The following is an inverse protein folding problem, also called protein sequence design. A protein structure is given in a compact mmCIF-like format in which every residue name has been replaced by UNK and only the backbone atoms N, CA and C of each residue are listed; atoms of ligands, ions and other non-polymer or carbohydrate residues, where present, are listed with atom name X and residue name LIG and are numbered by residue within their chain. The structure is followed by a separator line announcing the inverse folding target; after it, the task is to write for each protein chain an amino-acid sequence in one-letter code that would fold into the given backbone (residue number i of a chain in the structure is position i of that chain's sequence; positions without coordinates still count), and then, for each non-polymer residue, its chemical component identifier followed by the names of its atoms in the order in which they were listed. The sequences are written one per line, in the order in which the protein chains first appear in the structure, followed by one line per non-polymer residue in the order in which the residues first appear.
data_IF_954564520643
#
_entry.id   IF_954564520643
#
_cell.length_a   1.000
_cell.length_b   1.000
_cell.length_c   1.000
_cell.angle_alpha   90.00
_cell.angle_beta   90.00
_cell.angle_gamma   90.00
#
_symmetry.space_group_name_H-M   'P 1'
#
loop_
_entity.id
_entity.type
_entity.pdbx_description
1 polymer ?
#
# COMPACT_ATOMS: atom_id res chain seq x y z
N UNK A 1 26.69 12.64 19.66
CA UNK A 1 25.74 14.08 18.52
C UNK A 1 25.38 13.13 17.83
N UNK A 2 23.93 12.37 17.73
CA UNK A 2 23.54 11.39 16.92
C UNK A 2 23.00 11.96 16.15
N UNK A 3 23.54 11.67 14.64
CA UNK A 3 23.15 12.22 13.06
C UNK A 3 21.40 11.27 12.98
N UNK A 4 20.55 12.36 13.49
CA UNK A 4 19.13 12.40 13.12
C UNK A 4 19.02 11.82 11.49
N UNK A 5 19.38 10.87 10.80
CA UNK A 5 19.07 10.31 9.64
C UNK A 5 17.57 10.37 9.27
N UNK A 6 17.53 11.30 8.64
CA UNK A 6 16.16 11.92 7.99
C UNK A 6 15.44 10.57 7.39
N UNK A 7 13.91 10.07 7.92
CA UNK A 7 13.93 9.19 6.99
C UNK A 7 13.04 9.50 5.90
N UNK A 8 12.94 8.64 4.60
CA UNK A 8 12.71 9.70 3.22
C UNK A 8 11.38 9.45 3.60
N UNK A 9 10.71 11.03 3.24
CA UNK A 9 9.05 11.43 3.10
C UNK A 9 8.57 10.64 1.80
N UNK A 10 7.38 10.35 1.79
CA UNK A 10 6.51 10.10 0.91
C UNK A 10 5.56 10.36 0.92
N UNK A 11 5.00 11.53 -0.35
CA UNK A 11 3.58 12.29 -0.18
C UNK A 11 3.67 11.95 -2.08
N UNK A 12 2.61 11.20 -2.44
CA UNK A 12 1.87 11.04 -3.85
C UNK A 12 1.65 12.07 -4.59
N UNK A 13 0.83 12.90 -3.70
CA UNK A 13 -0.01 14.36 -3.85
C UNK A 13 1.09 16.00 -4.00
N UNK A 14 2.72 15.32 -4.05
CA UNK A 14 3.42 16.55 -4.44
C UNK A 14 3.63 16.83 -5.91
N UNK A 15 3.94 17.73 -6.39
CA UNK A 15 3.86 18.19 -7.84
C UNK A 15 4.87 17.42 -8.28
N UNK A 16 5.89 17.91 -7.56
CA UNK A 16 7.16 17.03 -7.99
C UNK A 16 7.71 15.76 -8.18
N UNK A 17 6.96 15.13 -7.14
CA UNK A 17 6.78 13.82 -7.11
C UNK A 17 5.96 12.79 -8.92
N UNK A 18 4.35 14.06 -9.04
CA UNK A 18 3.90 13.61 -9.71
C UNK A 18 4.82 13.59 -10.77
N UNK A 19 5.54 15.02 -11.26
CA UNK A 19 6.54 14.79 -12.47
C UNK A 19 7.19 13.93 -12.67
N UNK A 20 8.06 13.51 -11.54
CA UNK A 20 9.26 12.67 -11.37
C UNK A 20 9.51 11.82 -10.13
N UNK A 21 8.49 10.63 -9.83
CA UNK A 21 8.29 9.70 -8.54
C UNK A 21 9.72 9.19 -8.59
N UNK A 22 10.77 9.09 -9.37
CA UNK A 22 11.82 7.59 -9.71
C UNK A 22 13.09 8.41 -8.60
N UNK A 23 13.39 9.57 -8.19
CA UNK A 23 14.03 9.74 -7.11
C UNK A 23 13.56 9.40 -6.13
N UNK A 24 12.39 9.82 -5.34
CA UNK A 24 11.94 9.70 -4.22
C UNK A 24 11.83 8.04 -3.80
N UNK A 25 11.46 7.29 -5.29
CA UNK A 25 11.68 5.36 -5.14
C UNK A 25 12.98 5.07 -4.93
N UNK A 26 13.61 5.77 -5.46
CA UNK A 26 15.49 5.43 -5.14
C UNK A 26 15.86 5.42 -3.97
N UNK A 27 15.53 6.56 -3.51
CA UNK A 27 15.50 6.88 -1.82
C UNK A 27 14.62 5.90 -1.05
N UNK A 28 14.00 5.49 -1.11
CA UNK A 28 13.26 4.73 -0.67
C UNK A 28 13.77 3.07 -0.54
N UNK A 29 13.96 2.73 -1.77
CA UNK A 29 14.33 1.12 -2.03
C UNK A 29 16.14 1.38 -1.05
N UNK A 30 16.73 2.62 -1.13
CA UNK A 30 17.87 2.81 -0.09
C UNK A 30 18.05 2.21 1.34
N UNK A 31 17.06 3.52 1.66
CA UNK A 31 17.25 3.90 3.27
C UNK A 31 15.88 3.59 4.10
N UNK A 32 14.40 3.10 3.46
CA UNK A 32 13.22 2.94 4.24
C UNK A 32 12.66 2.28 3.21
N UNK A 33 12.51 0.62 2.66
CA UNK A 33 12.38 -0.13 2.03
C UNK A 33 10.88 -0.53 2.17
N UNK A 34 10.70 -0.42 3.40
CA UNK A 34 8.93 -0.59 3.85
C UNK A 34 8.62 0.63 4.71
N UNK A 35 8.51 1.75 4.01
CA UNK A 35 7.99 2.41 4.46
C UNK A 35 6.70 2.76 5.24
N UNK A 36 6.58 3.03 6.86
CA UNK A 36 4.92 3.81 6.98
C UNK A 36 4.43 4.79 6.69
N UNK A 37 3.74 5.11 6.12
CA UNK A 37 2.83 6.32 5.39
C UNK A 37 2.19 6.86 6.87
N UNK A 38 2.23 8.16 6.55
CA UNK A 38 1.30 9.00 7.56
C UNK A 38 -0.51 8.37 7.92
N UNK A 39 -0.43 7.55 6.60
CA UNK A 39 -2.17 6.94 6.66
C UNK A 39 -2.04 5.79 7.23
N UNK A 40 -1.20 5.15 7.77
CA UNK A 40 -0.87 3.60 8.08
C UNK A 40 -0.92 2.56 7.83
N UNK A 41 -1.02 2.92 6.27
CA UNK A 41 -0.43 1.85 5.30
C UNK A 41 0.92 1.65 5.14
N UNK A 42 1.62 0.64 4.70
CA UNK A 42 2.94 0.29 4.45
C UNK A 42 3.35 0.40 2.74
N UNK A 43 4.32 0.86 2.56
CA UNK A 43 5.14 1.17 1.20
C UNK A 43 5.86 0.53 0.94
N UNK A 44 5.62 -0.45 0.10
CA UNK A 44 6.93 -1.76 -0.44
C UNK A 44 7.74 -1.05 -1.74
N UNK A 45 8.81 -0.52 -1.43
CA UNK A 45 9.21 -0.22 -2.61
C UNK A 45 10.60 -0.92 -3.53
N UNK A 46 10.92 -2.25 -2.57
CA UNK A 46 11.99 -3.04 -3.35
C UNK A 46 11.18 -4.06 -4.43
N UNK A 47 11.83 -4.27 -5.77
CA UNK A 47 11.31 -5.73 -6.42
C UNK A 47 11.37 -6.92 -5.73
N UNK A 48 11.95 -7.65 -4.97
CA UNK A 48 12.36 -8.23 -4.40
C UNK A 48 10.89 -9.10 -4.24
N UNK A 49 10.74 -7.66 -2.93
CA UNK A 49 9.58 -7.67 -1.34
C UNK A 49 8.58 -7.46 -2.25
N UNK A 50 8.02 -6.53 -3.69
CA UNK A 50 6.74 -7.03 -4.26
C UNK A 50 5.96 -7.98 -4.86
N UNK A 51 7.02 -8.79 -5.48
CA UNK A 51 7.29 -9.67 -6.00
C UNK A 51 6.94 -10.92 -5.23
N UNK A 52 7.62 -11.01 -4.08
CA UNK A 52 7.14 -11.94 -2.84
C UNK A 52 5.65 -11.96 -2.64
N UNK A 53 5.50 -10.42 -2.36
CA UNK A 53 3.93 -9.86 -1.34
C UNK A 53 2.96 -10.20 -2.35
N UNK A 54 3.33 -10.07 -3.73
CA UNK A 54 2.03 -10.24 -5.28
C UNK A 54 1.92 -12.03 -5.29
N UNK A 55 2.95 -12.99 -4.79
CA UNK A 55 2.46 -14.49 -4.95
C UNK A 55 2.21 -15.12 -3.83
N UNK A 56 2.50 -14.08 -2.69
CA UNK A 56 2.01 -14.46 -1.47
C UNK A 56 0.10 -15.13 -0.83
N UNK A 57 0.43 -16.77 -1.14
CA UNK A 57 -1.21 -16.67 -0.90
C UNK A 57 -1.85 -16.65 0.32
N UNK A 58 -1.13 -15.90 1.40
CA UNK A 58 -1.58 -15.63 2.52
C UNK A 58 -1.54 -14.16 2.48
N UNK A 59 -1.39 -13.39 1.76
CA UNK A 59 -1.83 -11.80 1.51
C UNK A 59 -3.04 -12.10 0.73
N UNK A 60 -3.75 -10.96 1.11
CA UNK A 60 -5.41 -10.94 1.16
C UNK A 60 -5.45 -9.55 0.25
N UNK A 61 -6.51 -9.63 -0.79
CA UNK A 61 -6.91 -8.19 -1.32
C UNK A 61 -7.75 -7.12 -0.85
N UNK A 62 -8.16 -8.10 0.26
CA UNK A 62 -9.38 -8.01 1.23
C UNK A 62 -9.25 -6.72 2.46
N UNK A 63 -8.35 -6.00 2.33
CA UNK A 63 -7.69 -5.58 3.26
C UNK A 63 -8.75 -4.60 4.60
N UNK A 64 -9.49 -4.42 4.22
CA UNK A 64 -11.02 -3.61 4.97
C UNK A 64 -11.51 -4.58 5.67
N UNK A 65 -11.32 -5.98 5.45
CA UNK A 65 -12.56 -7.14 6.07
C UNK A 65 -11.50 -7.84 6.91
N UNK A 66 -10.22 -7.72 7.15
CA UNK A 66 -9.38 -8.17 8.13
C UNK A 66 -8.71 -7.16 9.22
N UNK A 67 -10.12 -6.50 9.91
CA UNK A 67 -9.76 -5.59 11.57
C UNK A 67 -9.08 -4.70 11.37
N UNK A 68 -8.32 -3.95 10.64
CA UNK A 68 -7.65 -2.74 10.40
C UNK A 68 -8.98 -1.69 11.33
N UNK A 69 -7.88 -1.09 12.20
CA UNK A 69 -8.79 0.47 12.95
C UNK A 69 -8.67 1.57 11.58
N UNK A 70 -10.04 1.42 10.77
CA UNK A 70 -9.59 2.75 9.86
C UNK A 70 -9.88 3.75 10.38
N UNK A 71 -8.82 4.81 10.69
CA UNK A 71 -9.25 5.91 10.83
C UNK A 71 -10.45 6.70 10.94
N UNK A 72 -10.93 7.38 11.72
CA UNK A 72 -12.19 8.03 12.08
C UNK A 72 -12.82 8.47 10.64
N UNK A 73 -11.71 9.46 10.05
CA UNK A 73 -12.18 10.37 8.89
C UNK A 73 -12.28 9.46 7.67
N UNK A 74 -11.29 7.90 7.51
CA UNK A 74 -11.39 6.91 6.52
C UNK A 74 -12.97 6.37 6.25
N UNK A 75 -13.47 6.56 7.39
CA UNK A 75 -15.06 5.84 7.48
C UNK A 75 -15.87 5.48 6.25
N UNK A 76 -16.07 6.61 6.29
CA UNK A 76 -16.99 6.91 4.82
C UNK A 76 -16.55 6.45 3.58
N UNK A 77 -15.44 6.25 3.34
CA UNK A 77 -14.59 5.72 1.96
C UNK A 77 -15.14 4.00 2.29
N UNK A 78 -14.61 3.90 3.32
CA UNK A 78 -15.11 2.26 3.88
C UNK A 78 -16.29 1.90 3.57
N UNK A 79 -17.23 2.11 3.95
CA UNK A 79 -18.67 2.51 4.05
C UNK A 79 -19.00 2.26 1.99
N UNK A 80 -18.72 3.42 1.46
CA UNK A 80 -18.71 3.32 0.12
C UNK A 80 -18.17 2.49 -0.88
N UNK A 81 -16.77 1.35 -0.17
CA UNK A 81 -16.62 0.55 -0.73
C UNK A 81 -17.39 -0.91 -0.44
N UNK A 82 -18.00 -0.90 0.72
CA UNK A 82 -18.44 -1.77 1.19
C UNK A 82 -19.93 -1.88 0.22
N UNK A 83 -20.65 -0.76 -0.35
CA UNK A 83 -21.38 -1.23 -1.23
C UNK A 83 -21.55 -1.31 -2.64
N UNK A 84 -20.02 -1.18 -3.33
CA UNK A 84 -19.64 -1.78 -4.53
C UNK A 84 -19.86 -3.22 -4.26
N UNK A 85 -20.26 -3.96 -5.63
CA UNK A 85 -19.83 -5.35 -5.78
C UNK A 85 -18.64 -5.34 -6.22
N UNK A 86 -17.74 -6.18 -5.23
CA UNK A 86 -16.54 -6.67 -6.07
C UNK A 86 -16.09 -7.12 -7.25
N UNK A 87 -15.44 -6.55 -8.37
CA UNK A 87 -14.99 -6.79 -9.05
C UNK A 87 -13.78 -8.21 -9.10
N UNK A 88 -13.38 -8.56 -10.41
CA UNK A 88 -12.57 -9.71 -10.11
C UNK A 88 -11.31 -9.12 -9.19
N UNK A 89 -10.50 -8.04 -9.36
CA UNK A 89 -9.29 -7.73 -8.36
C UNK A 89 -9.34 -7.23 -7.22
N UNK A 90 -10.69 -7.29 -6.49
CA UNK A 90 -11.16 -7.57 -5.30
C UNK A 90 -11.54 -9.36 -4.77
N UNK A 91 -11.16 -10.01 -5.50
CA UNK A 91 -11.63 -11.07 -4.60
C UNK A 91 -10.01 -11.77 -4.45
N UNK A 92 -10.26 -13.09 -3.22
CA UNK A 92 -9.25 -13.88 -3.10
C UNK A 92 -9.54 -15.16 -3.83
N UNK A 93 -8.51 -16.16 -4.33
CA UNK A 93 -9.12 -17.85 -4.43
C UNK A 93 -9.79 -18.31 -3.24
N UNK A 94 -11.37 -18.97 -3.49
CA UNK A 94 -11.46 -20.05 -4.63
C UNK A 94 -12.10 -19.14 -5.88
N UNK A 95 -13.12 -17.73 -5.52
CA UNK A 95 -13.61 -16.99 -6.60
C UNK A 95 -12.46 -16.26 -7.71
N UNK A 96 -11.46 -15.41 -7.09
CA UNK A 96 -10.44 -15.52 -7.84
C UNK A 96 -10.12 -16.10 -8.85
N UNK A 97 -9.92 -17.03 -8.62
CA UNK A 97 -9.04 -18.44 -9.36
C UNK A 97 -10.37 -18.97 -10.31
N UNK A 98 -11.55 -18.79 -10.19
CA UNK A 98 -12.71 -19.09 -10.41
C UNK A 98 -13.05 -18.43 -12.32
N UNK A 99 -12.98 -16.92 -11.80
CA UNK A 99 -13.43 -15.79 -12.72
C UNK A 99 -12.08 -15.85 -13.77
N UNK A 100 -11.11 -16.35 -13.88
CA UNK A 100 -9.68 -15.41 -14.45
C UNK A 100 -9.70 -16.87 -15.44
#
# INVERSE_FOLDING_TARGET
MTDVRTVPSWNPFDPEFLVDPYPTYARLRDEDPVHRTPIGTLLVSRYEDVHRVLRDTETSVRQFETNAEVPEHMRPLQVLRAQREPSILGLDPPDHTRLR
#
